data_IF_870234301468
#
_entry.id   IF_870234301468
#
_cell.length_a   1.000
_cell.length_b   1.000
_cell.length_c   1.000
_cell.angle_alpha   90.00
_cell.angle_beta   90.00
_cell.angle_gamma   90.00
#
_symmetry.space_group_name_H-M   'P 1'
#
loop_
_entity.id
_entity.type
_entity.pdbx_description
1 polymer ?
#
# COMPACT_ATOMS: atom_id res chain seq x y z
N UNK A 1 -18.84 10.02 -0.27
CA UNK A 1 -18.21 10.45 0.76
C UNK A 1 -17.22 9.69 1.31
N UNK A 2 -17.78 8.71 2.28
CA UNK A 2 -17.24 7.55 3.41
C UNK A 2 -16.49 6.51 2.85
N UNK A 3 -16.96 6.23 1.29
CA UNK A 3 -16.91 4.70 0.53
C UNK A 3 -15.18 5.98 -0.35
N UNK A 4 -15.37 7.05 -0.65
CA UNK A 4 -14.14 7.58 -0.97
C UNK A 4 -12.86 7.81 -0.32
N UNK A 5 -13.17 8.34 0.81
CA UNK A 5 -12.16 8.20 1.94
C UNK A 5 -11.46 7.30 2.37
N UNK A 6 -12.00 6.28 2.50
CA UNK A 6 -12.25 4.37 2.83
C UNK A 6 -11.26 3.79 1.85
N UNK A 7 -11.28 4.45 0.58
CA UNK A 7 -11.08 3.62 -0.71
C UNK A 7 -9.43 4.39 -1.46
N UNK A 8 -9.30 5.49 -0.94
CA UNK A 8 -8.07 6.43 -1.11
C UNK A 8 -7.44 6.12 0.23
N UNK A 9 -7.56 5.93 1.41
CA UNK A 9 -6.65 5.56 2.36
C UNK A 9 -6.19 3.95 2.07
N UNK A 10 -7.10 3.09 1.64
CA UNK A 10 -6.13 1.58 1.24
C UNK A 10 -5.48 1.85 0.00
N UNK A 11 -5.48 2.45 -0.79
CA UNK A 11 -4.83 2.76 -2.24
C UNK A 11 -3.69 3.59 -1.24
N UNK A 12 -3.58 4.62 -0.50
CA UNK A 12 -2.12 5.00 -0.27
C UNK A 12 -1.36 4.10 0.56
N UNK A 13 -2.20 3.47 1.47
CA UNK A 13 -2.11 2.17 2.28
C UNK A 13 -1.08 1.19 1.48
N UNK A 14 -1.54 0.81 0.38
CA UNK A 14 -1.05 -0.44 -0.74
C UNK A 14 0.20 0.54 -1.08
N UNK A 15 0.32 2.14 -1.64
CA UNK A 15 1.42 2.44 -2.07
C UNK A 15 2.75 2.85 -0.90
N UNK A 16 2.36 2.63 0.25
CA UNK A 16 3.44 3.46 1.42
C UNK A 16 3.67 1.37 1.75
N UNK A 17 3.16 0.50 1.60
CA UNK A 17 3.62 -1.08 1.78
C UNK A 17 4.45 -1.14 0.70
N UNK A 18 4.26 -1.10 -0.42
CA UNK A 18 5.38 -0.95 -1.74
C UNK A 18 6.53 -0.32 -1.60
N UNK A 19 6.47 0.94 -1.23
CA UNK A 19 7.38 1.44 -1.22
C UNK A 19 8.54 0.86 -0.06
N UNK A 20 7.89 0.70 1.29
CA UNK A 20 8.61 -0.19 2.06
C UNK A 20 9.03 -1.18 1.30
N UNK A 21 8.68 -1.96 0.65
CA UNK A 21 9.25 -3.52 -0.13
C UNK A 21 10.52 -2.88 -1.00
N UNK A 22 10.03 -1.61 -1.92
CA UNK A 22 10.88 -1.06 -2.15
C UNK A 22 12.67 -0.69 -1.99
N UNK A 23 12.02 0.38 -1.11
CA UNK A 23 13.33 0.57 -0.13
C UNK A 23 13.98 -0.50 0.77
N UNK A 24 13.37 -1.42 0.96
CA UNK A 24 14.25 -2.85 2.08
C UNK A 24 15.90 -2.57 1.87
N UNK A 25 16.54 -2.94 0.50
CA UNK A 25 17.59 -2.69 0.15
C UNK A 25 18.57 -1.63 0.79
N UNK A 26 17.56 0.29 0.43
CA UNK A 26 18.49 0.98 0.87
C UNK A 26 17.90 1.10 2.68
N UNK A 27 17.12 0.89 3.04
CA UNK A 27 16.72 1.20 4.14
C UNK A 27 18.05 0.29 5.21
N UNK A 28 18.41 -1.19 4.37
CA UNK A 28 19.25 -1.49 5.30
C UNK A 28 20.41 -1.17 5.66
N UNK A 29 20.60 -0.22 4.72
CA UNK A 29 22.37 0.81 4.67
C UNK A 29 22.21 2.02 5.25
N UNK A 30 20.69 2.42 5.62
CA UNK A 30 20.60 3.54 6.46
C UNK A 30 20.42 3.49 8.18
N UNK A 31 21.30 4.07 8.72
CA UNK A 31 20.97 3.77 10.48
C UNK A 31 19.54 4.37 10.94
N UNK A 32 18.89 5.33 10.34
CA UNK A 32 17.65 5.65 10.71
C UNK A 32 16.29 4.60 10.31
N UNK A 33 16.60 3.87 9.21
CA UNK A 33 14.89 2.97 8.78
C UNK A 33 15.77 1.75 8.61
N UNK A 34 17.10 1.24 9.29
CA UNK A 34 17.34 -0.33 9.54
C UNK A 34 16.71 -0.97 10.42
N UNK A 35 15.35 -0.39 11.45
CA UNK A 35 15.24 -0.78 12.27
C UNK A 35 13.25 -1.42 12.02
N UNK A 36 13.07 -1.20 10.54
CA UNK A 36 11.96 -0.95 9.93
C UNK A 36 11.90 -2.85 9.73
N UNK A 37 10.08 -3.25 9.89
CA UNK A 37 9.67 -4.89 10.33
C UNK A 37 10.58 -5.57 8.92
N UNK A 38 10.33 -4.90 8.20
CA UNK A 38 10.55 -5.30 6.26
C UNK A 38 12.21 -5.71 6.43
N UNK A 39 13.10 -4.67 7.32
CA UNK A 39 14.12 -4.97 6.80
C UNK A 39 14.78 -5.75 7.44
N UNK A 40 13.99 -5.92 8.87
CA UNK A 40 14.52 -6.99 10.14
C UNK A 40 14.46 -8.76 9.89
N UNK A 41 13.34 -8.18 8.71
CA UNK A 41 12.79 -9.98 7.96
C UNK A 41 11.87 -10.76 8.98
N UNK A 42 11.09 -9.87 9.50
CA UNK A 42 10.13 -10.11 10.56
C UNK A 42 9.01 -10.55 9.57
N UNK A 43 8.75 -9.83 8.44
CA UNK A 43 7.26 -10.13 7.60
C UNK A 43 8.26 -10.68 5.98
N UNK A 44 8.08 -11.60 5.57
CA UNK A 44 8.51 -12.24 4.09
C UNK A 44 8.59 -10.90 3.59
N UNK A 45 9.01 -10.66 2.22
CA UNK A 45 9.05 -9.76 1.53
C UNK A 45 7.83 -10.35 0.64
N UNK A 46 7.95 -11.52 0.19
CA UNK A 46 6.77 -12.03 -0.82
C UNK A 46 5.40 -11.61 -0.11
N UNK A 47 5.26 -11.75 1.49
CA UNK A 47 4.16 -11.47 1.92
C UNK A 47 3.48 -9.71 2.05
N UNK A 48 4.46 -8.67 1.71
CA UNK A 48 4.32 -7.31 1.90
C UNK A 48 3.45 -7.00 0.71
N UNK A 49 4.07 -7.82 -0.48
CA UNK A 49 4.15 -7.76 -1.85
C UNK A 49 2.53 -8.15 -2.01
N UNK A 50 1.89 -9.38 -1.74
CA UNK A 50 0.65 -9.87 -1.75
C UNK A 50 -0.17 -8.98 -0.66
N UNK A 51 0.35 -8.57 0.13
CA UNK A 51 -0.60 -7.72 1.28
C UNK A 51 -0.74 -5.87 0.69
N UNK A 52 0.33 -5.45 -0.20
CA UNK A 52 -0.12 -4.42 -0.63
C UNK A 52 -0.97 -4.61 -2.10
N UNK A 53 -0.58 -5.42 -2.44
CA UNK A 53 -1.88 -5.86 -3.99
C UNK A 53 -2.96 -6.09 -3.55
N UNK A 54 -3.47 -6.76 -2.01
CA UNK A 54 -4.86 -7.04 -1.87
C UNK A 54 -5.40 -5.54 -0.80
N UNK A 55 -4.07 -5.14 -0.70
CA UNK A 55 -5.07 -3.46 -0.61
C UNK A 55 -5.52 -2.28 -1.51
N UNK A 56 -4.42 -2.60 -2.48
CA UNK A 56 -5.01 -1.54 -3.70
C UNK A 56 -5.95 -2.38 -4.57
N UNK A 57 -6.02 -3.44 -4.70
CA UNK A 57 -7.48 -4.15 -5.29
C UNK A 57 -8.62 -3.93 -3.98
N UNK A 58 -8.86 -3.77 -3.19
CA UNK A 58 -9.27 -4.02 -2.10
C UNK A 58 -9.92 -2.16 -2.33
N UNK A 59 -9.22 -1.02 -2.15
CA UNK A 59 -9.59 0.16 -2.56
C UNK A 59 -9.81 0.36 -3.77
N UNK A 60 -9.62 0.02 -4.76
CA UNK A 60 -9.78 -0.03 -5.54
C UNK A 60 -11.63 -0.44 -6.41
N UNK A 61 -11.69 -1.71 -5.84
CA UNK A 61 -13.00 -2.56 -5.48
C UNK A 61 -13.80 -1.25 -5.26
N UNK A 62 -13.52 -0.73 -3.45
CA UNK A 62 -14.63 -0.07 -3.20
C UNK A 62 -14.54 1.50 -3.73
N UNK A 63 -13.61 2.10 -4.65
CA UNK A 63 -14.15 3.29 -5.18
C UNK A 63 -14.88 3.14 -6.67
N UNK A 64 -14.51 1.42 -6.98
CA UNK A 64 -15.60 1.29 -8.24
C UNK A 64 -17.06 1.01 -8.07
N UNK A 65 -17.22 0.66 -6.67
CA UNK A 65 -19.12 0.06 -6.04
C UNK A 65 -19.26 1.47 -5.54
N UNK A 66 -18.53 1.98 -4.46
CA UNK A 66 -18.91 3.28 -3.97
C UNK A 66 -18.89 4.47 -4.13
N UNK A 67 -17.97 4.59 -5.40
CA UNK A 67 -17.94 6.49 -5.17
C UNK A 67 -18.74 6.60 -6.96
N UNK A 68 -17.51 6.29 -8.11
CA UNK A 68 -18.42 6.06 -9.05
C UNK A 68 -17.07 5.86 -10.12
N UNK A 69 -17.23 5.30 -11.45
CA UNK A 69 -16.72 5.09 -12.58
C UNK A 69 -15.34 6.14 -12.71
N UNK A 70 -15.35 6.98 -12.58
CA UNK A 70 -14.87 8.42 -12.85
C UNK A 70 -13.40 8.62 -11.68
N UNK A 71 -14.46 8.23 -10.82
CA UNK A 71 -13.29 7.74 -9.18
C UNK A 71 -12.22 6.78 -9.15
N UNK A 72 -12.45 5.94 -10.10
CA UNK A 72 -11.32 4.54 -9.93
C UNK A 72 -11.24 4.59 -11.33
N UNK A 73 -11.21 5.66 -12.34
CA UNK A 73 -10.16 6.06 -13.17
C UNK A 73 -9.42 7.12 -13.03
N UNK A 74 -9.67 7.90 -12.29
CA UNK A 74 -8.41 9.31 -11.75
C UNK A 74 -7.69 8.30 -10.53
N UNK A 75 -8.05 7.37 -9.69
CA UNK A 75 -7.29 7.02 -8.62
C UNK A 75 -7.48 8.06 -7.50
N UNK A 76 -8.78 8.73 -7.31
CA UNK A 76 -8.99 9.52 -6.68
C UNK A 76 -10.76 9.24 -5.96
#
# INVERSE_FOLDING_TARGET
FIYTLVGVSLVVASGCVFNNYIDRDIDRKMERTKNRVLVKGLISPAVSLVYATLLGIAGFMLLWFGANPLACWLGV
#
